data_IF_621514641639
#
_entry.id   IF_621514641639
#
_cell.length_a   1.000
_cell.length_b   1.000
_cell.length_c   1.000
_cell.angle_alpha   90.00
_cell.angle_beta   90.00
_cell.angle_gamma   90.00
#
_symmetry.space_group_name_H-M   'P 1'
#
loop_
_entity.id
_entity.type
_entity.pdbx_description
1 polymer ?
#
# COMPACT_ATOMS: atom_id res chain seq x y z
N UNK A 1 -51.19 -5.89 69.34
CA UNK A 1 -52.01 -4.81 68.67
C UNK A 1 -53.04 -4.87 69.58
N UNK A 2 -54.13 -6.27 69.49
CA UNK A 2 -55.25 -6.24 70.08
C UNK A 2 -55.36 -6.40 71.24
N UNK A 3 -54.17 -7.05 72.02
CA UNK A 3 -54.40 -7.50 73.46
C UNK A 3 -53.60 -5.85 74.28
N UNK A 4 -53.45 -5.01 73.32
CA UNK A 4 -53.33 -4.06 73.84
C UNK A 4 -54.55 -3.04 74.42
N UNK A 5 -54.80 -3.12 73.08
CA UNK A 5 -56.40 -2.08 73.30
C UNK A 5 -57.51 -2.95 74.29
N UNK A 6 -57.54 -3.94 74.39
CA UNK A 6 -58.33 -4.18 75.40
C UNK A 6 -57.93 -4.43 76.51
N UNK A 7 -55.98 -3.63 76.97
CA UNK A 7 -55.89 -3.88 78.30
C UNK A 7 -55.90 -2.09 78.23
N UNK A 8 -56.32 -1.38 77.53
CA UNK A 8 -56.81 0.24 77.41
C UNK A 8 -57.36 0.35 78.59
N UNK A 9 -57.47 1.33 79.47
CA UNK A 9 -58.51 2.01 80.56
C UNK A 9 -58.53 3.51 80.19
N UNK A 10 -59.65 4.03 79.78
CA UNK A 10 -60.29 5.43 79.21
C UNK A 10 -61.12 5.68 80.00
N UNK A 11 -60.78 7.15 80.85
CA UNK A 11 -61.03 8.28 81.81
C UNK A 11 -61.03 7.92 82.96
N UNK A 12 -60.58 8.69 84.18
CA UNK A 12 -60.72 7.84 85.46
C UNK A 12 -60.62 6.72 85.79
N UNK A 13 -59.27 6.06 85.26
CA UNK A 13 -59.52 4.30 85.63
C UNK A 13 -60.63 3.36 85.55
N UNK A 14 -61.89 3.50 84.45
CA UNK A 14 -63.02 2.87 84.53
C UNK A 14 -63.61 2.02 83.33
N UNK A 15 -63.38 2.62 81.88
CA UNK A 15 -63.98 2.24 81.42
C UNK A 15 -62.83 1.93 79.97
N UNK A 16 -63.47 0.69 78.95
CA UNK A 16 -62.77 0.07 78.77
C UNK A 16 -63.32 0.38 76.98
N UNK A 17 -62.44 0.62 76.20
CA UNK A 17 -63.18 0.18 74.62
C UNK A 17 -63.59 -1.24 74.19
N UNK A 18 -65.55 -0.78 73.51
CA UNK A 18 -66.05 -1.54 72.87
C UNK A 18 -65.16 -2.43 72.05
N UNK A 19 -66.01 -3.85 71.55
CA UNK A 19 -65.19 -5.02 70.79
C UNK A 19 -66.02 -4.28 69.29
N UNK A 20 -66.94 -3.63 69.28
CA UNK A 20 -66.87 -2.99 68.04
C UNK A 20 -66.02 -1.59 67.73
N UNK A 21 -65.61 -1.16 68.47
CA UNK A 21 -64.38 0.14 68.28
C UNK A 21 -62.90 -0.94 68.46
N UNK A 22 -63.06 -1.68 68.59
CA UNK A 22 -61.20 -2.62 68.89
C UNK A 22 -61.64 -2.94 67.32
N UNK A 23 -62.50 -3.30 67.29
CA UNK A 23 -62.55 -3.90 65.40
C UNK A 23 -62.66 -3.14 64.68
N UNK A 24 -62.87 -2.09 64.77
CA UNK A 24 -63.13 -0.43 63.67
C UNK A 24 -61.63 -0.38 63.64
N UNK A 25 -61.01 -0.56 64.72
CA UNK A 25 -59.21 0.02 64.67
C UNK A 25 -58.65 -0.99 63.93
N UNK A 26 -58.40 -1.70 64.62
CA UNK A 26 -58.13 -3.14 63.82
C UNK A 26 -58.16 -3.35 62.52
N UNK A 27 -59.45 -3.10 62.02
CA UNK A 27 -59.94 -3.10 60.34
C UNK A 27 -59.04 -1.92 59.66
N UNK A 28 -58.70 -0.73 60.32
CA UNK A 28 -58.21 0.65 59.94
C UNK A 28 -56.89 0.17 60.08
N UNK A 29 -56.35 -0.14 61.23
CA UNK A 29 -54.58 -0.48 60.70
C UNK A 29 -54.70 -1.38 59.71
N UNK A 30 -55.32 -2.40 59.68
CA UNK A 30 -54.83 -3.65 58.65
C UNK A 30 -55.04 -2.60 57.25
N UNK A 31 -55.77 -1.89 56.68
CA UNK A 31 -55.90 -0.67 55.59
C UNK A 31 -54.38 -0.45 55.48
N UNK A 32 -54.26 0.42 56.73
CA UNK A 32 -53.11 1.26 56.76
C UNK A 32 -52.05 0.51 56.06
N UNK A 33 -51.50 -0.58 57.01
CA UNK A 33 -50.38 -1.48 56.99
C UNK A 33 -50.74 -2.14 55.58
N UNK A 34 -51.60 -2.43 54.40
CA UNK A 34 -50.94 -2.54 53.57
C UNK A 34 -51.15 -1.64 52.38
N UNK A 35 -51.50 -0.75 52.38
CA UNK A 35 -51.35 0.70 51.94
C UNK A 35 -49.87 1.19 51.55
N UNK A 36 -49.39 0.94 52.77
CA UNK A 36 -48.02 1.27 53.47
C UNK A 36 -46.68 0.08 52.76
N UNK A 37 -47.24 -1.20 52.48
CA UNK A 37 -46.42 -2.06 52.11
C UNK A 37 -46.45 -1.76 50.61
N UNK A 38 -48.01 -1.58 49.86
CA UNK A 38 -47.89 -1.18 48.71
C UNK A 38 -47.04 -0.19 48.23
N UNK A 39 -47.02 1.26 49.07
CA UNK A 39 -45.87 1.85 48.66
C UNK A 39 -44.83 1.26 48.55
N UNK A 40 -44.33 0.93 49.84
CA UNK A 40 -42.49 0.56 49.99
C UNK A 40 -42.56 -0.48 48.88
N UNK A 41 -43.72 -1.69 48.55
CA UNK A 41 -43.33 -2.28 47.12
C UNK A 41 -43.09 -1.77 45.96
N UNK A 42 -44.12 -0.70 45.58
CA UNK A 42 -43.89 0.06 44.55
C UNK A 42 -42.62 1.09 44.56
N UNK A 43 -42.51 1.81 45.49
CA UNK A 43 -41.12 2.28 45.65
C UNK A 43 -39.59 1.55 45.23
N UNK A 44 -39.97 0.29 45.85
CA UNK A 44 -38.65 -0.78 45.54
C UNK A 44 -38.76 -1.18 44.05
N UNK A 45 -39.59 -1.55 43.56
CA UNK A 45 -39.69 -1.84 42.08
C UNK A 45 -39.29 -1.01 41.08
N UNK A 46 -39.92 0.58 41.66
CA UNK A 46 -39.34 1.44 40.78
C UNK A 46 -38.18 1.97 40.45
N UNK A 47 -37.77 1.42 41.63
CA UNK A 47 -36.13 1.76 41.90
C UNK A 47 -35.24 0.57 41.45
N UNK A 48 -35.51 -0.98 41.53
CA UNK A 48 -34.78 -1.81 40.52
C UNK A 48 -34.91 -1.66 39.46
N UNK A 49 -36.09 -1.03 38.58
CA UNK A 49 -36.63 -1.10 37.30
C UNK A 49 -35.28 0.18 36.97
N UNK A 50 -35.47 1.20 37.18
CA UNK A 50 -34.18 2.38 37.32
C UNK A 50 -32.97 1.58 37.01
N UNK A 51 -32.29 1.15 38.22
CA UNK A 51 -31.17 0.82 38.46
C UNK A 51 -31.44 -0.44 37.08
N UNK A 52 -31.57 -1.16 36.88
CA UNK A 52 -31.57 -2.21 35.55
C UNK A 52 -31.76 -1.87 34.10
N UNK A 53 -32.29 0.00 34.06
CA UNK A 53 -32.03 0.42 33.21
C UNK A 53 -30.58 0.83 32.65
N UNK A 54 -30.56 1.62 34.00
CA UNK A 54 -28.86 2.12 34.04
C UNK A 54 -27.64 1.06 33.71
N UNK A 55 -28.21 -0.37 34.08
CA UNK A 55 -27.19 -1.17 33.91
C UNK A 55 -27.43 -1.67 32.76
N UNK A 56 -27.85 -2.01 32.28
CA UNK A 56 -28.36 -2.09 30.63
C UNK A 56 -27.72 -1.06 29.57
N UNK A 57 -27.75 0.27 30.13
CA UNK A 57 -27.33 1.71 29.47
C UNK A 57 -25.95 1.02 29.47
N UNK A 58 -25.17 1.48 30.44
CA UNK A 58 -23.83 1.10 31.35
C UNK A 58 -23.53 0.23 30.27
N UNK A 59 -23.93 -1.21 30.24
CA UNK A 59 -23.08 -2.52 29.11
C UNK A 59 -23.36 -1.88 27.60
N UNK A 60 -24.31 -1.34 27.35
CA UNK A 60 -24.18 -1.49 26.07
C UNK A 60 -23.15 0.08 25.53
N UNK A 61 -23.15 0.81 26.17
CA UNK A 61 -21.43 1.94 26.46
C UNK A 61 -20.24 0.98 26.28
N UNK A 62 -20.42 0.17 27.26
CA UNK A 62 -19.01 -0.61 27.37
C UNK A 62 -18.99 -2.18 26.17
N UNK A 63 -19.78 -2.19 25.64
CA UNK A 63 -19.54 -3.09 24.39
C UNK A 63 -19.47 -2.04 22.95
N UNK A 64 -20.04 -0.80 23.11
CA UNK A 64 -19.26 0.16 21.77
C UNK A 64 -17.98 0.73 22.04
N UNK A 65 -17.52 0.61 23.31
CA UNK A 65 -15.64 1.37 23.11
C UNK A 65 -14.97 0.43 22.04
N UNK A 66 -13.81 1.35 21.66
CA UNK A 66 -12.80 0.45 21.02
C UNK A 66 -12.18 -0.74 21.63
N UNK A 67 -12.08 -1.71 21.11
CA UNK A 67 -10.92 -2.76 21.99
C UNK A 67 -9.98 -2.48 21.64
N UNK A 68 -9.18 -3.04 22.66
CA UNK A 68 -7.80 -2.95 22.47
C UNK A 68 -7.03 -3.22 21.11
N UNK A 69 -7.51 -4.71 20.72
CA UNK A 69 -7.67 -5.14 19.07
C UNK A 69 -7.50 -4.05 18.06
N UNK A 70 -8.74 -3.09 18.15
CA UNK A 70 -9.37 -2.46 17.32
C UNK A 70 -8.40 -0.96 17.45
N UNK A 71 -7.65 -0.77 18.64
CA UNK A 71 -7.16 0.13 18.63
C UNK A 71 -4.99 -0.02 18.20
N UNK A 72 -5.51 -1.38 17.94
CA UNK A 72 -4.21 -1.90 17.81
C UNK A 72 -3.78 -2.19 16.09
N UNK A 73 -5.19 -2.58 15.82
CA UNK A 73 -5.16 -2.19 14.51
C UNK A 73 -5.08 -1.34 13.76
N UNK A 74 -5.58 0.15 14.23
CA UNK A 74 -5.58 1.52 14.03
C UNK A 74 -4.02 1.93 14.21
N UNK A 75 -3.53 1.94 15.03
CA UNK A 75 -1.84 1.80 15.04
C UNK A 75 -1.10 1.02 13.59
N UNK A 76 -1.54 0.19 13.49
CA UNK A 76 -0.80 -0.59 12.43
C UNK A 76 -1.59 0.09 10.76
N UNK A 77 -2.55 0.36 10.79
CA UNK A 77 -2.85 1.07 9.58
C UNK A 77 -2.14 2.68 9.45
N UNK A 78 -2.48 3.31 10.41
CA UNK A 78 -1.78 4.59 10.35
C UNK A 78 0.43 4.29 10.21
N UNK A 79 1.15 2.86 10.47
CA UNK A 79 1.87 2.70 10.09
C UNK A 79 2.17 2.23 8.90
N UNK A 80 1.05 1.47 8.41
CA UNK A 80 1.16 1.54 7.01
C UNK A 80 1.00 2.10 6.00
N UNK A 81 0.45 3.18 6.29
CA UNK A 81 -0.04 4.62 5.00
C UNK A 81 1.27 5.57 5.51
N UNK A 82 1.94 5.75 6.89
CA UNK A 82 2.78 6.30 6.91
C UNK A 82 4.13 5.69 6.41
N UNK A 83 4.61 4.52 5.95
CA UNK A 83 5.75 3.75 5.85
C UNK A 83 5.31 4.21 3.71
N UNK A 84 3.80 3.67 3.22
CA UNK A 84 3.35 3.54 1.88
C UNK A 84 3.98 5.20 1.26
N UNK A 85 3.59 6.30 2.14
CA UNK A 85 3.57 7.70 2.31
C UNK A 85 5.40 7.95 1.97
N UNK A 86 6.23 7.96 2.68
CA UNK A 86 7.73 7.54 2.44
C UNK A 86 8.30 7.56 1.55
N UNK A 87 7.72 6.20 0.91
CA UNK A 87 8.09 5.31 0.03
C UNK A 87 7.40 5.97 -1.32
N UNK A 88 6.67 6.72 -1.30
CA UNK A 88 5.90 7.12 -3.10
C UNK A 88 6.60 8.88 -3.11
N UNK A 89 7.34 9.22 -1.89
CA UNK A 89 8.38 10.19 -2.60
C UNK A 89 9.66 10.16 -2.50
N UNK A 90 10.19 9.28 -1.85
CA UNK A 90 11.20 8.41 -2.22
C UNK A 90 11.38 8.22 -4.12
N UNK A 91 10.42 7.44 -3.86
CA UNK A 91 9.85 7.17 -5.90
C UNK A 91 9.88 8.46 -6.99
N UNK A 92 9.31 8.96 -6.29
CA UNK A 92 9.26 10.87 -6.84
C UNK A 92 10.48 11.43 -6.92
N UNK A 93 10.62 11.27 -5.81
CA UNK A 93 12.54 12.19 -6.17
C UNK A 93 13.41 11.02 -7.02
N UNK A 94 13.24 10.04 -6.81
CA UNK A 94 13.87 9.07 -8.57
C UNK A 94 14.06 9.27 -9.29
N UNK A 95 12.34 9.08 -9.93
CA UNK A 95 11.52 9.35 -10.67
C UNK A 95 11.78 11.02 -11.55
N UNK A 96 11.68 11.84 -10.96
CA UNK A 96 12.44 13.53 -11.24
C UNK A 96 13.87 13.63 -11.47
N UNK A 97 14.62 12.88 -10.61
CA UNK A 97 16.68 12.68 -10.85
C UNK A 97 16.84 12.48 -12.07
N UNK A 98 15.76 11.07 -12.18
CA UNK A 98 16.37 10.06 -13.30
C UNK A 98 15.58 10.91 -14.70
N UNK A 99 14.31 11.49 -14.44
CA UNK A 99 14.04 12.38 -16.21
C UNK A 99 14.62 13.79 -16.11
N UNK A 100 15.47 14.36 -15.25
CA UNK A 100 16.21 15.38 -15.38
C UNK A 100 17.60 14.62 -16.09
N UNK A 101 18.05 13.75 -15.42
CA UNK A 101 19.65 12.98 -15.65
C UNK A 101 19.58 12.58 -17.19
N UNK A 102 17.82 11.95 -17.81
CA UNK A 102 17.27 11.09 -19.39
C UNK A 102 17.62 12.18 -20.06
N UNK A 103 16.81 13.89 -19.89
CA UNK A 103 16.95 15.15 -20.17
C UNK A 103 18.15 15.62 -20.90
N UNK A 104 19.25 15.62 -19.66
CA UNK A 104 20.60 16.00 -19.92
C UNK A 104 21.43 15.01 -20.75
N UNK A 105 21.25 14.00 -20.82
CA UNK A 105 21.70 12.81 -21.58
C UNK A 105 21.41 12.83 -22.85
N UNK A 106 20.44 13.20 -23.41
CA UNK A 106 19.82 13.16 -24.38
C UNK A 106 20.26 14.73 -25.17
N UNK A 107 20.37 15.53 -24.68
CA UNK A 107 21.06 16.72 -24.86
C UNK A 107 23.01 16.51 -25.06
N UNK A 108 23.67 15.97 -24.01
CA UNK A 108 24.94 15.66 -24.37
C UNK A 108 24.83 14.80 -25.63
N UNK A 109 24.08 13.67 -25.85
CA UNK A 109 24.61 13.22 -27.25
C UNK A 109 23.56 13.83 -28.44
N UNK A 110 22.63 14.91 -28.52
CA UNK A 110 22.20 15.25 -29.28
C UNK A 110 23.34 15.43 -30.89
N UNK A 111 24.37 15.73 -30.39
CA UNK A 111 25.40 16.41 -32.07
C UNK A 111 26.31 15.11 -32.03
N UNK A 112 25.95 13.89 -31.69
CA UNK A 112 26.41 12.69 -31.49
C UNK A 112 25.83 11.62 -32.83
N UNK A 113 26.74 11.39 -33.94
CA UNK A 113 26.10 10.65 -35.17
C UNK A 113 26.65 8.80 -34.91
N UNK A 114 25.14 8.45 -34.45
CA UNK A 114 25.51 6.53 -34.42
C UNK A 114 25.42 6.01 -35.71
N UNK A 115 25.99 5.29 -35.95
CA UNK A 115 25.96 4.19 -36.91
C UNK A 115 24.61 3.41 -37.00
N UNK A 116 23.82 3.15 -35.73
CA UNK A 116 22.67 2.66 -35.83
C UNK A 116 21.79 3.25 -34.15
N UNK A 117 20.62 3.03 -34.06
CA UNK A 117 19.70 3.42 -33.03
C UNK A 117 19.99 2.50 -31.97
N UNK A 118 20.76 1.15 -32.40
CA UNK A 118 21.46 -0.20 -30.74
C UNK A 118 22.62 0.34 -30.80
N UNK A 119 23.46 1.25 -31.63
CA UNK A 119 24.53 1.32 -30.70
C UNK A 119 24.28 2.46 -29.60
N UNK A 120 23.47 3.43 -30.37
CA UNK A 120 22.78 4.44 -29.74
C UNK A 120 22.54 3.96 -27.94
N UNK A 121 21.73 2.97 -27.84
CA UNK A 121 20.74 2.29 -26.80
C UNK A 121 21.90 1.85 -25.84
N UNK A 122 23.69 1.09 -26.35
CA UNK A 122 24.13 0.42 -26.11
C UNK A 122 25.49 1.12 -24.96
N UNK A 123 26.01 2.65 -25.60
CA UNK A 123 26.74 3.65 -25.94
C UNK A 123 25.82 4.52 -24.11
N UNK A 124 24.43 4.75 -24.45
CA UNK A 124 23.90 5.46 -23.53
C UNK A 124 24.00 4.70 -22.15
N UNK A 125 23.45 2.91 -22.49
CA UNK A 125 23.47 2.45 -21.45
C UNK A 125 25.02 1.85 -20.57
N UNK A 126 26.24 1.88 -21.38
CA UNK A 126 27.29 2.77 -20.90
C UNK A 126 27.50 3.68 -19.55
N UNK A 127 27.21 4.63 -20.79
CA UNK A 127 27.04 6.26 -19.95
C UNK A 127 26.26 6.58 -18.49
N UNK A 128 25.26 5.43 -18.42
CA UNK A 128 24.55 5.44 -17.35
C UNK A 128 25.03 4.55 -16.27
N UNK A 129 25.70 3.55 -16.67
CA UNK A 129 26.73 2.82 -15.65
C UNK A 129 27.50 3.09 -15.17
N UNK A 130 28.31 4.42 -15.68
CA UNK A 130 29.44 5.26 -15.52
C UNK A 130 29.33 6.28 -14.46
N UNK A 131 27.93 6.15 -14.24
CA UNK A 131 27.94 7.31 -13.32
C UNK A 131 28.06 9.50 -13.41
N UNK A 132 27.92 9.78 -14.25
CA UNK A 132 28.73 10.49 -14.85
C UNK A 132 28.61 11.77 -13.91
N UNK A 133 28.99 12.80 -12.91
CA UNK A 133 28.35 13.90 -12.47
C UNK A 133 28.15 14.42 -13.49
N UNK A 134 27.24 15.32 -13.39
CA UNK A 134 26.79 17.00 -13.79
C UNK A 134 27.07 17.87 -13.38
N UNK A 135 27.72 18.87 -13.88
CA UNK A 135 28.25 20.21 -13.53
C UNK A 135 27.15 21.19 -13.76
N UNK A 136 26.41 21.82 -13.13
CA UNK A 136 25.24 22.67 -13.48
C UNK A 136 26.04 23.82 -13.61
N UNK A 137 27.34 24.38 -13.88
CA UNK A 137 28.25 25.61 -13.97
C UNK A 137 28.04 25.48 -15.42
N UNK A 138 29.09 24.55 -15.51
CA UNK A 138 29.47 24.42 -17.08
C UNK A 138 28.16 23.90 -17.75
N UNK A 139 26.85 23.07 -17.41
CA UNK A 139 26.01 22.12 -18.25
C UNK A 139 26.46 21.32 -18.64
N UNK A 140 27.54 20.17 -18.39
CA UNK A 140 28.14 19.11 -18.58
C UNK A 140 28.28 17.98 -17.92
N UNK A 141 28.58 16.96 -18.56
CA UNK A 141 29.05 15.80 -17.39
C UNK A 141 30.74 15.87 -17.13
N UNK A 142 31.14 16.24 -15.98
CA UNK A 142 32.24 16.24 -15.77
C UNK A 142 32.70 14.65 -16.44
N UNK A 143 34.34 14.75 -17.40
CA UNK A 143 34.39 13.48 -17.87
C UNK A 143 34.21 12.52 -18.77
N UNK A 144 32.68 12.91 -19.04
CA UNK A 144 31.88 12.73 -19.98
C UNK A 144 32.72 12.56 -21.45
N UNK A 145 32.95 13.61 -22.01
CA UNK A 145 33.14 14.27 -23.46
C UNK A 145 34.79 13.45 -23.41
N UNK A 146 35.56 13.29 -22.45
CA UNK A 146 36.70 12.57 -22.22
C UNK A 146 36.60 10.60 -23.30
N UNK A 147 35.38 10.59 -22.11
CA UNK A 147 35.28 9.04 -22.29
C UNK A 147 34.52 8.80 -23.39
N UNK A 148 34.01 9.99 -24.07
CA UNK A 148 33.13 9.65 -25.19
C UNK A 148 34.26 9.62 -26.52
N UNK A 149 34.67 10.23 -26.31
CA UNK A 149 36.29 10.29 -27.61
C UNK A 149 37.05 9.17 -27.55
N UNK A 150 36.92 8.60 -26.06
CA UNK A 150 38.22 7.06 -25.99
C UNK A 150 36.88 6.51 -26.82
N UNK A 151 35.67 6.23 -26.31
CA UNK A 151 34.36 5.12 -27.07
C UNK A 151 34.48 5.08 -28.38
N UNK A 152 34.80 6.29 -29.07
CA UNK A 152 34.85 6.57 -30.08
C UNK A 152 35.95 5.99 -31.31
N UNK A 153 37.40 6.15 -30.45
CA UNK A 153 38.65 5.62 -30.70
C UNK A 153 38.39 4.13 -30.87
N UNK A 154 37.70 3.38 -29.75
CA UNK A 154 37.86 2.02 -29.45
C UNK A 154 36.63 1.20 -30.06
N UNK A 155 35.66 2.02 -30.14
CA UNK A 155 34.42 1.68 -31.08
C UNK A 155 34.02 2.58 -32.23
N UNK A 156 35.02 2.36 -32.86
CA UNK A 156 34.40 3.14 -34.55
C UNK A 156 33.61 2.56 -35.54
N UNK A 157 32.83 1.58 -35.09
CA UNK A 157 31.94 1.22 -35.78
C UNK A 157 30.50 1.20 -35.08
N UNK A 158 30.60 2.08 -34.32
CA UNK A 158 29.27 2.36 -33.11
C UNK A 158 29.07 3.59 -34.23
N UNK A 159 30.34 4.72 -34.17
CA UNK A 159 29.61 5.94 -34.72
C UNK A 159 29.85 5.81 -36.34
N UNK A 160 29.29 6.82 -36.67
CA UNK A 160 29.47 7.02 -38.24
C UNK A 160 30.90 8.34 -38.61
N UNK A 161 31.34 7.44 -39.05
CA UNK A 161 32.67 8.78 -39.43
C UNK A 161 31.92 9.22 -40.98
N UNK A 162 32.69 10.65 -40.46
CA UNK A 162 32.41 11.81 -41.37
C UNK A 162 33.41 11.46 -42.57
N UNK A 163 33.90 10.47 -42.82
CA UNK A 163 34.68 10.23 -44.32
C UNK A 163 33.44 8.79 -44.63
N UNK A 164 33.35 9.15 -46.11
CA UNK A 164 31.94 8.45 -46.46
C UNK A 164 32.57 6.77 -46.37
N UNK A 165 31.33 6.14 -46.32
CA UNK A 165 31.71 4.75 -46.54
C UNK A 165 32.00 3.93 -47.86
N UNK A 166 32.51 3.20 -47.73
CA UNK A 166 33.61 2.70 -49.05
C UNK A 166 31.89 2.38 -49.60
N UNK A 167 31.60 2.39 -50.35
CA UNK A 167 30.56 1.42 -51.34
C UNK A 167 31.34 0.25 -52.16
N UNK A 168 30.47 -0.83 -52.17
CA UNK A 168 31.33 -1.84 -52.82
C UNK A 168 30.75 -1.79 -53.97
N UNK A 169 31.65 -1.00 -55.30
CA UNK A 169 31.45 -0.79 -56.19
C UNK A 169 31.52 -2.48 -57.50
N UNK A 170 31.81 -3.26 -56.72
CA UNK A 170 31.84 -4.28 -56.92
C UNK A 170 31.34 -5.08 -58.12
N UNK A 171 31.17 -5.23 -59.12
CA UNK A 171 29.98 -5.55 -60.44
C UNK A 171 30.12 -7.04 -60.24
N UNK A 172 28.97 -7.88 -59.81
CA UNK A 172 29.14 -8.99 -59.43
C UNK A 172 29.09 -9.62 -61.45
N UNK A 173 30.12 -10.28 -61.66
CA UNK A 173 30.72 -11.26 -62.75
C UNK A 173 30.06 -12.45 -62.34
N UNK A 174 29.07 -12.67 -62.86
CA UNK A 174 28.12 -13.98 -62.69
C UNK A 174 29.15 -14.89 -63.86
N UNK A 175 29.45 -15.82 -63.21
CA UNK A 175 30.61 -17.04 -64.51
C UNK A 175 29.29 -17.31 -65.69
N UNK A 176 30.00 -17.59 -66.54
CA UNK A 176 29.20 -17.98 -67.79
C UNK A 176 29.87 -19.16 -67.66
N UNK A 177 28.50 -19.86 -67.82
CA UNK A 177 28.66 -21.92 -67.85
C UNK A 177 28.78 -21.75 -69.63
N UNK A 178 30.14 -22.34 -69.74
CA UNK A 178 30.60 -23.18 -70.80
C UNK A 178 30.17 -25.02 -70.65
N UNK A 179 29.31 -25.44 -70.59
CA UNK A 179 28.98 -26.74 -70.39
C UNK A 179 29.54 -27.62 -71.27
N UNK A 180 30.96 -27.54 -71.42
CA UNK A 180 31.53 -28.85 -71.77
C UNK A 180 32.02 -29.83 -71.03
N UNK A 181 31.64 -30.91 -70.59
CA UNK A 181 31.58 -31.82 -69.49
C UNK A 181 33.36 -32.06 -69.90
N UNK A 182 33.95 -32.27 -71.29
CA UNK A 182 35.22 -32.63 -71.46
C UNK A 182 36.17 -31.44 -70.46
N UNK A 183 35.82 -30.42 -70.43
CA UNK A 183 36.49 -29.45 -69.38
C UNK A 183 37.16 -29.84 -67.76
N UNK A 184 35.39 -30.26 -67.34
CA UNK A 184 35.34 -30.89 -66.04
C UNK A 184 36.23 -31.78 -65.60
N UNK A 185 36.11 -32.82 -67.05
CA UNK A 185 37.19 -34.25 -66.79
C UNK A 185 38.16 -33.79 -66.72
N UNK A 186 39.00 -32.79 -67.63
CA UNK A 186 40.37 -32.18 -67.34
C UNK A 186 40.73 -31.89 -66.44
N UNK A 187 39.81 -30.66 -65.68
CA UNK A 187 40.09 -29.97 -64.37
C UNK A 187 40.05 -31.23 -63.39
N UNK A 188 39.48 -32.45 -63.77
CA UNK A 188 39.22 -33.35 -62.26
C UNK A 188 40.23 -34.53 -62.78
N UNK A 189 41.03 -34.59 -63.28
CA UNK A 189 42.17 -34.93 -63.47
C UNK A 189 41.68 -36.73 -64.01
N UNK A 190 40.91 -37.01 -64.94
CA UNK A 190 40.22 -38.19 -64.62
C UNK A 190 40.48 -38.91 -66.07
N UNK A 191 40.99 -38.14 -66.92
CA UNK A 191 41.16 -38.61 -68.18
C UNK A 191 42.81 -39.80 -68.42
N UNK A 192 42.01 -41.12 -68.19
CA UNK A 192 43.15 -42.38 -68.59
C UNK A 192 43.40 -42.76 -69.85
N UNK A 193 43.98 -43.07 -70.04
CA UNK A 193 45.25 -43.89 -71.09
C UNK A 193 44.20 -44.35 -72.70
N UNK A 194 45.47 -44.13 -73.48
CA UNK A 194 46.53 -45.70 -73.97
C UNK A 194 47.30 -45.45 -74.62
N UNK A 195 47.86 -46.46 -73.88
CA UNK A 195 49.40 -47.24 -74.11
C UNK A 195 48.98 -47.68 -75.72
N UNK A 196 50.45 -46.98 -76.53
CA UNK A 196 50.99 -47.76 -78.00
C UNK A 196 52.16 -47.84 -78.33
#
# INVERSE_FOLDING_TARGET
>A
MRDYLVSLEIGEGKAHLSEAEIKGILTEHGKIIETEKGKIETAKNSELTTKETTINELKKQIEGMPTSEDVEALKKQIKDYEDAEAQRKEDEKKAAEQSIREERTNAFFNDVKFASNSAKAGIIAEFNKMDFKYDETSKKFLGATEWLEEQKKNDAGAFLSDVANPTFTAKINTPTSDNSMDSIIKAMGLSEEKNK
#
